data_IF_057310916065
#
_entry.id   IF_057310916065
#
_cell.length_a   1.000
_cell.length_b   1.000
_cell.length_c   1.000
_cell.angle_alpha   90.00
_cell.angle_beta   90.00
_cell.angle_gamma   90.00
#
_symmetry.space_group_name_H-M   'P 1'
#
loop_
_entity.id
_entity.type
_entity.pdbx_description
1 polymer ?
#
# COMPACT_ATOMS: atom_id res chain seq x y z
N UNK A 1 7.96 -25.32 -21.38
CA UNK A 1 8.55 -25.33 -22.57
C UNK A 1 9.92 -25.82 -22.24
N UNK A 2 10.48 -27.07 -22.92
CA UNK A 2 11.64 -27.80 -22.86
C UNK A 2 12.75 -26.82 -23.18
N UNK A 3 13.60 -26.33 -23.48
CA UNK A 3 14.41 -25.67 -23.97
C UNK A 3 14.99 -27.13 -25.05
N UNK A 4 15.36 -26.64 -26.15
CA UNK A 4 15.76 -27.14 -27.69
C UNK A 4 17.47 -27.11 -27.51
N UNK A 5 18.15 -27.96 -26.44
CA UNK A 5 19.43 -27.85 -26.73
C UNK A 5 20.29 -29.03 -26.77
N UNK A 6 21.57 -28.82 -26.77
CA UNK A 6 22.30 -30.69 -27.40
C UNK A 6 22.54 -31.16 -25.78
N UNK A 7 22.49 -32.37 -26.43
CA UNK A 7 22.68 -33.14 -25.06
C UNK A 7 24.21 -32.85 -24.01
N UNK A 8 24.09 -32.47 -22.94
CA UNK A 8 25.15 -32.17 -22.03
C UNK A 8 25.07 -30.38 -21.53
N UNK A 9 24.01 -29.95 -22.44
CA UNK A 9 24.23 -28.48 -21.66
C UNK A 9 22.98 -28.37 -20.67
N UNK A 10 23.43 -27.60 -19.71
CA UNK A 10 23.09 -27.41 -18.05
C UNK A 10 20.78 -27.54 -18.79
N UNK A 11 21.23 -26.66 -19.12
CA UNK A 11 19.37 -26.53 -19.66
C UNK A 11 18.56 -27.89 -20.60
N UNK A 12 19.34 -29.08 -20.58
CA UNK A 12 19.08 -29.82 -21.52
C UNK A 12 18.24 -30.69 -20.53
N UNK A 13 16.74 -30.82 -20.90
CA UNK A 13 15.82 -31.51 -20.31
C UNK A 13 14.76 -31.11 -19.51
N UNK A 14 15.20 -29.70 -18.95
CA UNK A 14 14.59 -28.98 -18.22
C UNK A 14 13.26 -28.57 -18.49
N UNK A 15 12.30 -28.44 -17.56
CA UNK A 15 11.13 -27.75 -18.15
C UNK A 15 11.11 -26.25 -17.25
N UNK A 16 11.26 -25.07 -18.55
CA UNK A 16 11.28 -23.78 -17.97
C UNK A 16 9.68 -23.18 -18.36
N UNK A 17 9.31 -22.27 -17.47
CA UNK A 17 7.54 -21.77 -17.67
C UNK A 17 8.08 -21.16 -18.89
N UNK A 18 6.84 -20.63 -19.57
CA UNK A 18 6.62 -19.61 -20.68
C UNK A 18 7.06 -18.47 -19.74
N UNK A 19 7.13 -17.55 -20.35
CA UNK A 19 7.76 -16.10 -19.99
C UNK A 19 6.16 -15.36 -20.33
N UNK A 20 5.53 -15.69 -20.69
CA UNK A 20 4.03 -15.37 -21.03
C UNK A 20 2.96 -15.77 -19.79
N UNK A 21 3.40 -17.16 -19.36
CA UNK A 21 2.77 -17.75 -18.20
C UNK A 21 3.17 -17.12 -16.62
N UNK A 22 4.24 -16.70 -16.82
CA UNK A 22 4.74 -15.80 -15.46
C UNK A 22 4.20 -14.79 -15.65
N UNK A 23 4.14 -13.31 -16.82
CA UNK A 23 4.06 -12.70 -17.17
C UNK A 23 2.01 -12.86 -16.12
N UNK A 24 1.51 -13.74 -17.17
CA UNK A 24 0.16 -13.83 -16.72
C UNK A 24 -0.01 -13.82 -15.47
N UNK A 25 0.54 -14.71 -14.69
CA UNK A 25 0.13 -15.07 -13.61
C UNK A 25 0.78 -14.19 -12.40
N UNK A 26 1.74 -12.96 -12.83
CA UNK A 26 2.01 -11.66 -11.52
C UNK A 26 1.09 -10.74 -12.09
N UNK A 27 0.11 -10.77 -13.00
CA UNK A 27 -0.90 -9.58 -13.14
C UNK A 27 -1.85 -10.20 -12.64
N UNK A 28 -2.44 -11.82 -13.22
CA UNK A 28 -3.59 -11.86 -12.10
C UNK A 28 -3.31 -12.25 -10.36
N UNK A 29 -2.31 -12.46 -10.21
CA UNK A 29 -1.78 -11.61 -8.88
C UNK A 29 -1.89 -10.48 -8.36
N UNK A 30 -1.46 -9.68 -8.86
CA UNK A 30 -1.80 -7.99 -8.84
C UNK A 30 -3.27 -7.42 -8.91
N UNK A 31 -4.02 -7.96 -9.44
CA UNK A 31 -4.83 -7.75 -9.67
C UNK A 31 -6.14 -8.51 -8.33
N UNK A 32 -5.63 -9.65 -7.82
CA UNK A 32 -5.58 -10.00 -6.67
C UNK A 32 -5.92 -9.36 -5.88
N UNK A 33 -4.78 -8.85 -5.73
CA UNK A 33 -3.92 -7.95 -4.20
C UNK A 33 -4.83 -6.77 -4.59
N UNK A 34 -4.93 -6.24 -5.81
CA UNK A 34 -5.57 -4.60 -5.74
C UNK A 34 -6.85 -4.45 -5.51
N UNK A 35 -8.04 -5.65 -5.53
CA UNK A 35 -8.93 -5.98 -4.98
C UNK A 35 -8.92 -6.03 -3.73
N UNK A 36 -8.26 -6.37 -2.94
CA UNK A 36 -7.95 -6.47 -1.46
C UNK A 36 -7.47 -5.18 -0.90
N UNK A 37 -6.86 -3.86 -1.53
CA UNK A 37 -6.23 -3.26 -1.32
C UNK A 37 -6.87 -1.77 -0.57
N UNK A 38 -7.75 -2.03 -1.43
CA UNK A 38 -9.25 -0.80 -0.38
C UNK A 38 -8.58 0.54 -0.87
N UNK A 39 -7.94 0.25 -2.11
CA UNK A 39 -7.37 2.04 -2.91
C UNK A 39 -8.35 2.62 -3.59
N UNK A 40 -9.57 1.82 -4.54
CA UNK A 40 -10.18 2.34 -4.84
C UNK A 40 -9.91 3.10 -6.13
N UNK A 41 -10.27 4.78 -5.96
CA UNK A 41 -9.80 5.45 -7.07
C UNK A 41 -8.32 5.48 -7.15
N UNK A 42 -7.73 5.24 -5.93
CA UNK A 42 -6.13 5.27 -5.81
C UNK A 42 -5.27 4.62 -6.74
N UNK A 43 -6.40 3.87 -7.10
CA UNK A 43 -5.13 2.41 -7.84
C UNK A 43 -4.74 3.32 -9.62
N UNK A 44 -5.41 4.48 -9.71
CA UNK A 44 -4.35 5.27 -10.59
C UNK A 44 -3.09 5.70 -10.51
N UNK A 45 -2.60 5.99 -9.19
CA UNK A 45 -1.59 7.20 -8.61
C UNK A 45 -0.41 5.94 -8.77
N UNK A 46 0.70 6.40 -9.61
CA UNK A 46 1.96 5.85 -8.74
C UNK A 46 3.20 6.66 -9.69
N UNK A 47 4.62 5.86 -9.01
CA UNK A 47 5.57 6.96 -9.14
C UNK A 47 6.17 7.65 -10.68
N UNK A 48 5.43 6.77 -11.58
CA UNK A 48 5.47 7.38 -12.78
C UNK A 48 4.37 8.40 -13.39
N UNK A 49 3.51 8.78 -12.25
CA UNK A 49 2.59 9.76 -13.47
C UNK A 49 2.42 10.89 -12.16
N UNK A 50 2.64 10.64 -10.71
CA UNK A 50 3.10 11.92 -9.79
C UNK A 50 3.97 12.52 -10.60
N UNK A 51 3.74 14.17 -10.80
CA UNK A 51 4.86 14.95 -10.77
C UNK A 51 6.42 14.63 -10.34
N UNK A 52 7.19 14.80 -10.10
CA UNK A 52 8.67 14.46 -9.27
C UNK A 52 8.51 15.76 -7.96
N UNK A 53 8.27 16.72 -8.84
CA UNK A 53 8.32 18.14 -8.24
C UNK A 53 7.02 19.07 -7.40
N UNK A 54 6.24 18.15 -7.74
CA UNK A 54 4.58 18.43 -7.38
C UNK A 54 4.36 19.44 -7.88
N UNK A 55 3.22 20.54 -7.22
CA UNK A 55 2.10 21.11 -7.86
C UNK A 55 2.52 22.51 -7.65
N UNK A 56 3.35 22.73 -6.44
CA UNK A 56 3.81 23.88 -6.13
C UNK A 56 4.69 25.11 -6.69
N UNK A 57 4.82 25.87 -6.46
CA UNK A 57 5.67 26.90 -7.67
C UNK A 57 6.75 27.75 -7.08
N UNK A 58 6.98 27.18 -5.69
CA UNK A 58 8.27 27.96 -4.59
C UNK A 58 9.24 26.58 -4.61
N UNK A 59 10.70 26.96 -5.44
CA UNK A 59 11.95 25.75 -4.51
C UNK A 59 12.00 25.14 -3.42
N UNK A 60 11.72 26.09 -2.28
CA UNK A 60 11.65 25.00 -0.98
C UNK A 60 10.74 24.11 -1.02
N UNK A 61 9.35 24.31 -1.79
CA UNK A 61 8.72 23.35 -1.33
C UNK A 61 8.56 22.55 -2.48
N UNK A 62 9.29 22.46 -4.10
CA UNK A 62 9.91 21.45 -4.25
C UNK A 62 11.05 20.69 -3.67
N UNK A 63 11.99 21.55 -3.27
CA UNK A 63 13.11 20.20 -2.87
C UNK A 63 12.33 19.73 -1.67
N UNK A 64 11.68 20.28 -1.50
CA UNK A 64 10.54 19.34 -0.12
C UNK A 64 9.91 18.10 -0.47
N UNK A 65 9.37 18.07 -1.30
CA UNK A 65 8.30 17.35 -1.90
C UNK A 65 8.96 16.42 -2.79
N UNK A 66 10.31 16.38 -3.79
CA UNK A 66 11.57 16.13 -4.27
C UNK A 66 11.89 14.83 -3.35
N UNK A 67 12.27 15.29 -2.15
CA UNK A 67 12.69 14.40 -0.91
C UNK A 67 11.79 13.29 -0.36
N UNK A 68 10.70 13.90 -0.29
CA UNK A 68 9.72 13.38 0.30
C UNK A 68 8.89 11.88 -0.64
N UNK A 69 9.20 12.31 -2.04
CA UNK A 69 8.81 11.40 -3.17
C UNK A 69 10.21 10.74 -3.42
N UNK A 70 11.39 10.66 -3.49
CA UNK A 70 12.33 9.88 -3.35
C UNK A 70 12.28 8.78 -2.02
N UNK A 71 12.24 9.60 -1.06
CA UNK A 71 12.11 8.24 0.47
C UNK A 71 10.84 7.54 0.00
N UNK A 72 9.54 7.89 -0.66
CA UNK A 72 9.15 7.25 -1.00
C UNK A 72 8.79 5.82 -2.07
N UNK A 73 9.90 6.31 -2.83
CA UNK A 73 10.18 5.30 -3.81
C UNK A 73 10.92 4.19 -3.25
N UNK A 74 11.84 4.79 -2.67
CA UNK A 74 13.12 3.84 -1.63
C UNK A 74 12.06 3.10 -1.09
N UNK A 75 10.81 3.53 -0.17
CA UNK A 75 10.73 2.77 1.04
C UNK A 75 9.63 1.90 0.06
N UNK A 76 9.51 2.12 -1.08
CA UNK A 76 8.36 1.01 -1.53
C UNK A 76 9.14 -0.15 -3.02
N UNK A 77 10.23 0.50 -2.57
CA UNK A 77 11.44 -1.01 -3.07
C UNK A 77 11.26 -1.93 -2.12
N UNK A 78 11.57 -1.69 -0.51
CA UNK A 78 11.84 -2.15 0.68
C UNK A 78 11.60 -1.88 1.82
N UNK A 79 10.40 -2.08 1.83
CA UNK A 79 9.24 -1.53 2.83
C UNK A 79 8.85 -2.34 4.25
N UNK A 80 10.18 -1.67 5.09
CA UNK A 80 10.54 -1.79 6.31
C UNK A 80 10.43 -0.85 7.39
N UNK A 81 9.98 -1.28 8.50
CA UNK A 81 10.10 -0.14 9.82
C UNK A 81 8.59 0.98 8.95
N UNK A 82 8.73 2.06 9.47
CA UNK A 82 7.49 3.36 9.41
C UNK A 82 8.21 4.00 8.55
N UNK A 83 7.19 4.62 7.96
CA UNK A 83 7.28 5.99 6.73
C UNK A 83 6.36 6.93 7.55
N UNK A 84 6.56 8.14 7.20
CA UNK A 84 5.64 8.82 8.00
C UNK A 84 5.25 10.22 6.84
N UNK A 85 4.36 10.49 6.67
CA UNK A 85 4.36 11.77 5.57
C UNK A 85 3.14 13.08 6.01
N UNK A 86 4.07 13.73 6.36
CA UNK A 86 3.65 14.95 7.06
C UNK A 86 3.85 16.58 5.99
N UNK A 87 2.88 17.07 6.40
CA UNK A 87 3.01 18.40 5.54
C UNK A 87 1.81 19.09 5.81
N UNK A 88 1.28 20.48 4.81
CA UNK A 88 0.18 20.96 4.47
C UNK A 88 -0.96 20.06 3.74
N UNK A 89 -2.19 20.58 4.11
CA UNK A 89 -3.40 20.11 3.15
C UNK A 89 -2.74 20.34 1.59
N UNK A 90 -2.94 19.34 0.74
CA UNK A 90 -2.86 19.62 -0.70
C UNK A 90 -1.17 19.39 -0.87
N UNK A 91 -0.37 18.77 -0.23
CA UNK A 91 1.22 18.76 -0.33
C UNK A 91 1.34 17.41 -1.04
N UNK A 92 0.06 16.20 -1.48
CA UNK A 92 0.52 15.39 -2.37
C UNK A 92 1.29 14.27 -1.19
N UNK A 93 0.63 14.28 -0.01
CA UNK A 93 1.26 12.72 0.81
C UNK A 93 0.23 11.94 0.39
N UNK A 94 -1.06 11.71 -0.17
CA UNK A 94 -1.88 10.57 -0.15
C UNK A 94 -1.82 10.14 -1.45
N UNK A 95 -1.37 10.96 -2.31
CA UNK A 95 -0.19 10.43 -3.42
C UNK A 95 0.47 9.29 -3.43
N UNK A 96 1.38 9.94 -2.78
CA UNK A 96 2.71 9.47 -2.15
C UNK A 96 2.64 8.13 -1.97
N UNK A 97 1.63 8.34 -0.79
CA UNK A 97 1.13 7.10 -0.09
C UNK A 97 0.51 6.08 -1.17
N UNK A 98 -0.76 6.54 -2.25
CA UNK A 98 -1.16 5.60 -3.06
C UNK A 98 -0.08 4.78 -3.85
N UNK A 99 1.09 5.83 -4.30
CA UNK A 99 1.99 5.17 -5.39
C UNK A 99 2.93 4.15 -4.54
N UNK A 100 2.96 4.05 -2.81
CA UNK A 100 3.50 3.32 -2.72
C UNK A 100 2.83 2.09 -2.56
N UNK A 101 1.80 1.81 -2.18
CA UNK A 101 0.73 1.03 -2.56
C UNK A 101 0.87 0.12 -3.50
N UNK A 102 0.26 0.83 -4.61
CA UNK A 102 0.22 0.18 -6.13
C UNK A 102 1.57 -0.24 -6.67
N UNK A 103 2.90 0.53 -6.02
CA UNK A 103 4.05 -0.22 -5.92
C UNK A 103 3.90 -1.57 -5.86
N UNK A 104 4.33 -1.50 -4.38
CA UNK A 104 4.15 -2.67 -3.46
C UNK A 104 3.34 -4.03 -4.18
N UNK A 105 2.07 -3.83 -4.24
CA UNK A 105 1.15 -4.22 -4.77
C UNK A 105 1.41 -5.00 -6.48
N UNK A 106 2.27 -4.24 -7.18
CA UNK A 106 2.86 -4.69 -8.97
C UNK A 106 3.84 -5.39 -8.30
N UNK A 107 4.66 -5.70 -7.33
CA UNK A 107 5.85 -6.45 -6.96
C UNK A 107 5.05 -8.06 -6.37
N UNK A 108 4.02 -7.97 -5.70
CA UNK A 108 3.30 -9.03 -5.38
C UNK A 108 3.19 -9.10 -3.79
N UNK A 109 3.49 -7.37 -3.31
CA UNK A 109 3.42 -7.57 -1.92
C UNK A 109 1.77 -6.99 -0.89
N UNK A 110 1.54 -8.16 -0.72
CA UNK A 110 -0.03 -7.59 -0.31
C UNK A 110 0.06 -6.42 0.96
N UNK A 111 -0.52 -5.04 0.59
CA UNK A 111 -1.06 -3.91 1.25
C UNK A 111 -2.09 -3.63 1.62
N UNK A 112 -2.46 -3.08 2.38
CA UNK A 112 -3.53 -2.38 2.72
C UNK A 112 -4.21 -1.15 2.88
N UNK A 113 -4.71 -0.31 1.91
CA UNK A 113 -5.36 0.78 2.34
C UNK A 113 -5.94 1.21 2.83
N UNK A 114 -6.08 2.29 4.03
CA UNK A 114 -7.27 2.86 4.70
C UNK A 114 -7.76 3.86 5.14
N UNK A 115 -8.37 5.02 4.73
CA UNK A 115 -8.45 6.02 5.54
C UNK A 115 -8.59 6.34 7.24
N UNK A 116 -8.28 6.78 7.97
CA UNK A 116 -8.10 6.61 9.37
C UNK A 116 -9.89 6.80 9.70
N UNK A 117 -10.49 7.84 9.14
CA UNK A 117 -11.91 8.68 9.34
C UNK A 117 -12.88 7.13 9.11
N UNK A 118 -12.56 6.61 7.97
CA UNK A 118 -13.42 5.69 7.21
C UNK A 118 -13.15 4.19 8.59
N UNK A 119 -11.95 4.05 8.73
CA UNK A 119 -11.85 2.91 9.77
C UNK A 119 -12.15 3.17 11.07
N UNK A 120 -12.00 4.25 11.44
CA UNK A 120 -12.83 4.20 13.08
C UNK A 120 -14.60 4.75 12.59
N UNK A 121 -14.57 5.04 11.48
CA UNK A 121 -16.22 5.08 11.85
C UNK A 121 -17.15 3.62 11.19
N UNK A 122 -16.04 2.97 10.67
CA UNK A 122 -16.85 1.08 10.59
C UNK A 122 -16.99 0.49 11.45
N UNK A 123 -15.40 0.95 12.61
CA UNK A 123 -15.07 0.13 13.73
C UNK A 123 -16.49 0.76 14.79
N UNK A 124 -16.92 2.00 14.44
CA UNK A 124 -17.86 2.42 15.28
C UNK A 124 -19.61 1.61 15.19
N UNK A 125 -19.62 1.70 14.00
CA UNK A 125 -20.93 1.34 13.45
C UNK A 125 -21.32 0.26 13.49
N UNK A 126 -20.05 -0.86 13.89
CA UNK A 126 -19.91 -1.94 14.45
C UNK A 126 -20.00 -2.87 15.60
N UNK A 127 -21.36 -1.61 16.26
CA UNK A 127 -21.75 -2.01 18.03
C UNK A 127 -22.49 -2.47 17.86
N UNK A 128 -23.28 -3.16 16.47
CA UNK A 128 -24.59 -3.92 16.76
C UNK A 128 -24.56 -5.29 16.90
N UNK A 129 -25.26 -6.03 16.96
CA UNK A 129 -25.52 -7.48 17.62
C UNK A 129 -24.83 -8.10 16.25
N UNK A 130 -25.84 -7.57 15.12
CA UNK A 130 -25.05 -8.24 13.75
C UNK A 130 -24.55 -7.70 13.47
N UNK A 131 -23.21 -7.16 13.72
CA UNK A 131 -22.14 -6.29 12.95
C UNK A 131 -21.11 -6.73 13.77
N UNK A 132 -20.75 -7.58 14.75
CA UNK A 132 -19.38 -8.03 15.42
C UNK A 132 -18.58 -8.39 14.91
N UNK A 133 -19.04 -9.32 13.90
CA UNK A 133 -18.31 -10.42 13.20
C UNK A 133 -17.52 -9.49 11.79
N UNK A 134 -18.26 -8.25 11.17
CA UNK A 134 -17.75 -7.60 10.18
C UNK A 134 -16.78 -6.74 11.10
N UNK A 135 -16.74 -5.97 12.13
CA UNK A 135 -15.61 -5.25 13.59
C UNK A 135 -14.87 -6.54 13.28
N UNK A 136 -14.70 -7.63 13.62
CA UNK A 136 -13.25 -8.57 13.91
C UNK A 136 -12.48 -8.97 12.53
N UNK A 137 -13.65 -9.37 11.90
CA UNK A 137 -12.68 -9.01 10.49
C UNK A 137 -11.94 -7.82 9.87
N UNK A 138 -12.49 -6.69 9.59
CA UNK A 138 -11.39 -5.61 9.42
C UNK A 138 -10.73 -5.11 10.59
N UNK A 139 -10.96 -5.61 11.96
CA UNK A 139 -10.01 -5.10 12.78
C UNK A 139 -8.62 -6.20 12.40
N UNK A 140 -8.73 -7.05 12.00
CA UNK A 140 -7.53 -8.67 12.19
C UNK A 140 -6.77 -8.21 10.71
N UNK A 141 -7.85 -7.50 9.55
CA UNK A 141 -7.19 -7.45 8.73
C UNK A 141 -6.33 -6.49 8.67
N UNK A 142 -6.66 -4.79 9.20
CA UNK A 142 -5.46 -4.07 9.23
C UNK A 142 -4.66 -4.66 10.09
N UNK A 143 -4.72 -5.29 11.47
CA UNK A 143 -3.45 -5.58 12.07
C UNK A 143 -2.54 -6.55 11.47
N UNK A 144 -2.96 -7.69 10.85
CA UNK A 144 -2.11 -8.59 10.09
C UNK A 144 -1.94 -8.12 8.84
N UNK A 145 -2.33 -7.31 8.06
CA UNK A 145 -1.67 -6.61 6.87
C UNK A 145 -0.30 -6.30 6.69
N UNK A 146 0.51 -7.27 5.56
CA UNK A 146 1.91 -7.11 5.78
C UNK A 146 2.07 -5.60 5.28
N UNK A 147 1.46 -5.17 4.73
CA UNK A 147 1.88 -3.42 4.49
C UNK A 147 0.70 -2.53 5.00
N UNK A 148 0.84 -2.01 5.36
CA UNK A 148 -0.49 -1.12 6.06
C UNK A 148 -0.20 0.31 5.98
N UNK A 149 -1.00 1.21 4.94
CA UNK A 149 -1.23 2.88 5.03
C UNK A 149 -2.03 3.34 5.63
N UNK A 150 -1.82 4.26 6.66
CA UNK A 150 -3.17 4.42 7.12
C UNK A 150 -3.23 6.23 6.84
N UNK A 151 -3.82 6.78 5.56
CA UNK A 151 -4.03 7.55 5.52
C UNK A 151 -5.22 9.14 6.27
N UNK A 152 -4.91 9.91 6.48
CA UNK A 152 -5.71 11.11 6.89
C UNK A 152 -5.97 11.04 8.32
N UNK A 153 -4.37 10.56 9.02
CA UNK A 153 -4.25 10.93 10.53
C UNK A 153 -4.18 12.57 10.98
N UNK A 154 -5.24 13.02 11.76
CA UNK A 154 -4.67 14.49 11.73
C UNK A 154 -5.91 14.39 13.28
N UNK A 155 -4.49 15.62 14.40
CA UNK A 155 -5.35 15.46 15.71
C UNK A 155 -6.33 15.71 15.74
N UNK A 156 -7.40 16.37 14.94
CA UNK A 156 -9.11 17.08 14.77
C UNK A 156 -9.54 15.39 14.40
N UNK A 157 -9.24 14.27 13.99
CA UNK A 157 -10.30 13.50 13.99
C UNK A 157 -9.74 12.56 15.00
N UNK A 158 -9.40 12.63 16.08
CA UNK A 158 -9.46 11.64 17.19
C UNK A 158 -9.68 11.51 18.57
N UNK A 159 -10.98 11.01 18.56
CA UNK A 159 -12.00 11.08 20.16
C UNK A 159 -10.96 9.72 20.75
N UNK A 160 -11.21 10.12 22.09
CA UNK A 160 -9.92 9.44 23.09
C UNK A 160 -10.23 7.50 22.45
N UNK A 161 -11.47 7.14 22.50
CA UNK A 161 -11.27 5.87 21.98
C UNK A 161 -10.82 5.47 20.54
N UNK A 162 -11.00 6.78 19.36
CA UNK A 162 -10.16 6.15 18.16
C UNK A 162 -8.62 6.29 18.38
N UNK A 163 -8.21 7.05 19.31
CA UNK A 163 -6.53 6.74 20.13
C UNK A 163 -6.34 5.66 20.52
N UNK A 164 -7.07 5.39 21.19
CA UNK A 164 -6.97 3.94 21.60
C UNK A 164 -6.78 2.78 20.77
N UNK A 165 -8.15 2.86 19.51
CA UNK A 165 -8.27 2.27 18.02
C UNK A 165 -6.85 2.00 17.48
N UNK A 166 -6.37 3.30 17.32
CA UNK A 166 -4.81 3.28 16.59
C UNK A 166 -3.49 2.97 17.54
N UNK A 167 -3.50 3.03 18.90
CA UNK A 167 -2.35 2.72 19.03
C UNK A 167 -2.73 1.24 19.52
N UNK A 168 -3.89 0.38 19.18
CA UNK A 168 -3.79 -0.98 19.60
C UNK A 168 -3.41 -1.73 18.23
N UNK A 169 -3.88 -0.77 16.97
CA UNK A 169 -3.14 -1.17 15.76
C UNK A 169 -1.58 -0.75 15.77
N UNK A 170 -0.84 0.13 16.05
CA UNK A 170 -0.02 0.41 16.25
C UNK A 170 1.35 -0.42 16.93
N UNK A 171 0.65 -0.70 18.41
CA UNK A 171 1.16 -1.47 19.15
C UNK A 171 1.82 -3.57 18.78
N UNK A 172 0.28 -3.71 18.27
CA UNK A 172 0.22 -5.18 17.51
C UNK A 172 1.29 -5.61 16.27
N UNK A 173 2.01 -4.04 15.59
CA UNK A 173 2.61 -3.84 14.75
C UNK A 173 4.36 -3.96 15.04
N UNK A 174 4.42 -3.10 16.00
CA UNK A 174 5.72 -2.91 16.54
C UNK A 174 6.58 -4.00 17.41
#
# INVERSE_FOLDING_TARGET
>A
MTPIVPTGHPDFGTIKACVCRETMRDDEMAQRLLAYSNLGYLSKYSFENIAEKGKTQTEENEATFSSAFNKSSDFAIDPKGWLVLSGPHGSGKTHLAAAIANRCISVGKPTFFIYVTDLIDHLRYSFSPESELAYRELFDQVKNSPILILDGLSSRTSTPWAQEKLIQILNHRA
#
